data_IF_614813008572
#
_entry.id   IF_614813008572
#
_cell.length_a   1.000
_cell.length_b   1.000
_cell.length_c   1.000
_cell.angle_alpha   90.00
_cell.angle_beta   90.00
_cell.angle_gamma   90.00
#
_symmetry.space_group_name_H-M   'P 1'
#
loop_
_entity.id
_entity.type
_entity.pdbx_description
1 polymer ?
#
# COMPACT_ATOMS: atom_id res chain seq x y z
N UNK A 1 2.82 -32.45 -42.29
CA UNK A 1 2.16 -30.66 -41.80
C UNK A 1 1.34 -30.20 -40.99
N UNK A 2 0.48 -31.57 -40.75
CA UNK A 2 -0.58 -30.90 -39.71
C UNK A 2 -0.26 -31.30 -38.45
N UNK A 3 0.50 -32.26 -38.04
CA UNK A 3 1.10 -32.61 -36.63
C UNK A 3 2.24 -31.30 -36.20
N UNK A 4 2.83 -30.97 -37.10
CA UNK A 4 3.59 -29.87 -36.61
C UNK A 4 2.99 -28.59 -36.02
N UNK A 5 1.58 -28.31 -37.10
CA UNK A 5 1.21 -26.76 -37.12
C UNK A 5 0.17 -27.33 -35.42
N UNK A 6 -0.45 -28.24 -35.04
CA UNK A 6 -0.73 -28.99 -34.02
C UNK A 6 -0.16 -28.28 -32.78
N UNK A 7 0.72 -28.71 -32.88
CA UNK A 7 2.05 -29.01 -32.00
C UNK A 7 2.41 -27.66 -31.58
N UNK A 8 2.28 -26.40 -32.68
CA UNK A 8 3.01 -25.16 -32.30
C UNK A 8 1.51 -24.18 -31.88
N UNK A 9 0.92 -24.61 -32.23
CA UNK A 9 -0.72 -24.17 -31.32
C UNK A 9 -1.09 -24.29 -30.22
N UNK A 10 -0.73 -25.60 -29.77
CA UNK A 10 -0.61 -26.00 -28.38
C UNK A 10 0.48 -25.66 -27.23
N UNK A 11 1.56 -25.29 -27.96
CA UNK A 11 2.93 -24.65 -27.02
C UNK A 11 2.45 -22.78 -27.20
N UNK A 12 1.90 -22.10 -28.56
CA UNK A 12 1.37 -20.74 -27.78
C UNK A 12 -0.06 -20.74 -27.05
N UNK A 13 -0.39 -21.92 -26.81
CA UNK A 13 -1.60 -21.24 -25.75
C UNK A 13 -1.04 -21.70 -24.84
N UNK A 14 -0.32 -22.24 -24.62
CA UNK A 14 0.63 -22.65 -23.07
C UNK A 14 1.70 -21.63 -22.52
N UNK A 15 1.91 -20.16 -23.76
CA UNK A 15 2.32 -19.21 -23.39
C UNK A 15 1.76 -17.88 -22.63
N UNK A 16 -0.01 -18.07 -22.98
CA UNK A 16 -0.81 -17.09 -22.34
C UNK A 16 -0.71 -17.25 -20.37
N UNK A 17 0.82 -17.24 -20.44
CA UNK A 17 0.65 -16.94 -18.87
C UNK A 17 -0.58 -16.28 -18.28
N UNK A 18 -1.22 -16.47 -17.33
CA UNK A 18 -2.07 -15.84 -16.60
C UNK A 18 -1.38 -14.97 -15.45
N UNK A 19 -1.56 -13.51 -16.24
CA UNK A 19 -1.19 -12.47 -15.43
C UNK A 19 -2.22 -12.44 -14.39
N UNK A 20 -1.74 -13.02 -13.26
CA UNK A 20 -2.34 -13.02 -11.71
C UNK A 20 -1.92 -11.71 -11.17
N UNK A 21 -3.41 -10.91 -10.97
CA UNK A 21 -3.27 -9.37 -10.34
C UNK A 21 -2.89 -9.63 -9.45
N UNK A 22 -1.60 -8.81 -9.04
CA UNK A 22 -1.13 -8.73 -7.59
C UNK A 22 -1.81 -9.00 -6.53
N UNK A 23 -3.31 -8.05 -6.65
CA UNK A 23 -4.07 -8.48 -5.78
C UNK A 23 -4.06 -9.51 -5.18
N UNK A 24 -4.15 -10.78 -5.53
CA UNK A 24 -4.16 -12.54 -5.51
C UNK A 24 -3.76 -12.76 -4.35
N UNK A 25 -2.60 -11.72 -4.00
CA UNK A 25 -1.41 -12.23 -2.76
C UNK A 25 -2.52 -12.04 -1.25
N UNK A 26 -3.07 -10.84 -1.76
CA UNK A 26 -4.13 -10.36 -0.44
C UNK A 26 -5.09 -11.64 -0.26
N UNK A 27 -5.79 -12.65 -1.27
CA UNK A 27 -6.98 -12.57 -1.54
C UNK A 27 -7.91 -13.48 0.17
N UNK A 28 -7.00 -13.83 0.88
CA UNK A 28 -7.23 -14.08 2.34
C UNK A 28 -6.77 -13.33 3.38
N UNK A 29 -6.76 -12.18 3.45
CA UNK A 29 -5.98 -10.82 4.34
C UNK A 29 -7.94 -10.31 4.19
N UNK A 30 -8.10 -10.28 5.65
CA UNK A 30 -9.44 -9.59 5.95
C UNK A 30 -8.69 -8.86 6.55
N UNK A 31 -7.98 -8.38 7.75
CA UNK A 31 -7.54 -7.05 8.02
C UNK A 31 -6.16 -7.56 8.57
N UNK A 32 -5.69 -6.47 9.25
CA UNK A 32 -4.11 -6.46 9.35
C UNK A 32 -4.13 -5.34 10.47
N UNK A 33 -3.53 -5.56 11.43
CA UNK A 33 -3.76 -4.92 12.95
C UNK A 33 -2.45 -4.28 13.25
N UNK A 34 -1.66 -3.43 13.79
CA UNK A 34 -0.90 -2.60 14.04
C UNK A 34 -0.90 -1.97 15.33
N UNK A 35 0.01 -2.22 16.42
CA UNK A 35 0.10 -1.24 17.30
C UNK A 35 1.35 -0.10 17.33
N UNK A 36 0.81 0.74 17.38
CA UNK A 36 1.62 1.95 17.15
C UNK A 36 2.42 2.21 18.30
N UNK A 37 3.78 2.28 18.44
CA UNK A 37 4.97 2.63 19.53
C UNK A 37 5.69 3.78 19.45
N UNK A 38 6.06 4.67 20.62
CA UNK A 38 7.01 5.79 20.65
C UNK A 38 8.07 5.48 21.75
N UNK A 39 9.15 5.01 21.71
CA UNK A 39 10.40 5.04 23.12
C UNK A 39 9.06 3.81 23.86
N UNK A 40 9.36 2.80 22.92
CA UNK A 40 8.56 1.55 23.87
C UNK A 40 7.19 1.80 24.38
N UNK A 41 6.63 2.71 24.31
CA UNK A 41 5.37 3.19 24.97
C UNK A 41 4.28 2.93 23.36
N UNK A 42 2.84 2.38 23.72
CA UNK A 42 1.96 2.51 22.76
C UNK A 42 1.47 3.42 22.54
N UNK A 43 1.29 3.80 21.83
CA UNK A 43 0.65 5.30 21.64
C UNK A 43 -0.30 5.39 20.67
N UNK A 44 -0.49 4.54 19.57
CA UNK A 44 -1.83 4.11 18.84
C UNK A 44 -2.12 2.88 18.53
N UNK A 45 -2.63 3.39 17.16
CA UNK A 45 -3.20 1.90 16.71
C UNK A 45 -3.02 2.31 14.92
N UNK A 46 -2.73 1.17 13.91
CA UNK A 46 -3.19 1.09 12.34
C UNK A 46 -3.77 -0.22 12.08
N UNK A 47 -4.97 0.23 11.50
CA UNK A 47 -6.02 -1.24 11.16
C UNK A 47 -5.91 -0.69 9.63
N UNK A 48 -5.81 -2.03 9.12
CA UNK A 48 -6.02 -1.95 7.85
C UNK A 48 -7.26 -3.28 7.32
N UNK A 49 -8.39 -2.79 6.74
CA UNK A 49 -9.54 -3.77 6.26
C UNK A 49 -9.37 -3.79 5.04
N UNK A 50 -9.80 -5.19 4.77
CA UNK A 50 -9.94 -5.52 3.49
C UNK A 50 -11.46 -6.14 3.10
N UNK A 51 -12.14 -5.77 2.31
CA UNK A 51 -13.68 -6.06 1.49
C UNK A 51 -13.59 -6.44 0.53
N UNK A 52 -13.89 -7.47 -0.17
CA UNK A 52 -14.25 -8.10 -1.79
C UNK A 52 -15.50 -7.55 -2.13
N UNK A 53 -15.66 -7.22 -3.18
CA UNK A 53 -17.44 -7.25 -3.33
C UNK A 53 -17.49 -7.16 -5.49
N UNK A 54 -17.85 -7.77 -6.04
CA UNK A 54 -18.06 -8.30 -7.50
C UNK A 54 -16.82 -7.84 -8.15
N UNK A 55 -15.69 -8.80 -7.58
CA UNK A 55 -14.45 -8.33 -8.58
C UNK A 55 -14.12 -7.20 -7.80
N UNK A 56 -13.78 -6.35 -7.24
CA UNK A 56 -13.46 -5.01 -6.43
C UNK A 56 -12.56 -5.60 -5.30
N UNK A 57 -11.72 -4.83 -5.04
CA UNK A 57 -10.68 -5.01 -3.70
C UNK A 57 -11.12 -3.14 -3.26
N UNK A 58 -11.68 -3.15 -1.91
CA UNK A 58 -11.61 -2.23 -1.00
C UNK A 58 -11.00 -2.77 0.26
N UNK A 59 -10.07 -1.81 0.33
CA UNK A 59 -8.44 -1.69 1.67
C UNK A 59 -9.18 -0.42 1.96
N UNK A 60 -9.39 -0.25 3.45
CA UNK A 60 -9.76 0.82 4.44
C UNK A 60 -8.50 0.57 5.48
N UNK A 61 -8.02 2.31 5.71
CA UNK A 61 -6.75 2.24 6.60
C UNK A 61 -7.26 3.46 7.48
N UNK A 62 -7.40 2.87 8.90
CA UNK A 62 -7.60 3.76 9.71
C UNK A 62 -5.95 4.33 10.49
N UNK A 63 -5.84 5.22 10.96
CA UNK A 63 -4.40 5.50 12.18
C UNK A 63 -5.17 6.32 12.77
N UNK A 64 -4.91 5.74 14.39
CA UNK A 64 -4.63 6.78 15.12
C UNK A 64 -3.83 6.71 16.13
N UNK A 65 -2.87 7.75 16.89
CA UNK A 65 -1.91 7.76 17.97
C UNK A 65 -2.35 9.20 18.34
N UNK A 66 -1.67 9.44 19.66
CA UNK A 66 -1.93 10.37 20.72
C UNK A 66 -0.34 10.09 21.69
N UNK A 67 0.10 11.67 21.39
CA UNK A 67 1.35 11.62 21.72
C UNK A 67 1.20 12.82 23.41
N UNK A 68 1.33 11.82 24.73
CA UNK A 68 0.76 12.34 25.93
C UNK A 68 2.45 12.97 26.59
N UNK A 69 2.37 14.18 27.19
CA UNK A 69 3.07 14.51 28.60
C UNK A 69 2.67 14.78 29.62
N UNK A 70 3.50 14.34 30.48
CA UNK A 70 2.32 14.30 31.88
C UNK A 70 1.23 14.64 31.94
N UNK A 71 0.89 13.69 31.23
CA UNK A 71 -0.88 13.31 30.82
C UNK A 71 -1.72 14.00 30.34
N UNK A 72 -0.84 15.39 29.95
CA UNK A 72 -1.15 16.43 28.47
C UNK A 72 -0.98 16.03 26.79
N UNK A 73 -2.08 16.06 26.89
CA UNK A 73 -2.36 15.88 25.10
C UNK A 73 -1.49 16.56 24.38
N UNK A 74 -0.13 16.41 23.52
CA UNK A 74 0.91 17.46 22.83
C UNK A 74 0.71 17.23 21.94
N UNK A 75 0.24 15.99 21.09
CA UNK A 75 0.29 16.09 19.64
C UNK A 75 -1.35 14.59 19.24
N UNK A 76 -1.70 14.55 18.69
CA UNK A 76 -2.99 14.28 18.10
C UNK A 76 -3.18 13.83 16.57
N UNK A 77 -3.18 12.77 16.36
CA UNK A 77 -2.99 12.19 15.00
C UNK A 77 -4.20 11.10 14.26
N UNK A 78 -4.98 11.33 13.80
CA UNK A 78 -5.80 10.95 13.28
C UNK A 78 -6.19 10.73 11.60
N UNK A 79 -6.29 9.80 10.73
CA UNK A 79 -5.98 9.33 9.14
C UNK A 79 -6.69 8.30 8.95
N UNK A 80 -8.19 8.28 8.36
CA UNK A 80 -8.82 7.16 7.22
C UNK A 80 -8.24 7.63 5.91
N UNK A 81 -7.91 6.52 5.28
CA UNK A 81 -8.13 6.29 3.88
C UNK A 81 -8.90 5.32 3.28
N UNK A 82 -9.58 5.06 1.95
CA UNK A 82 -10.04 3.82 0.93
C UNK A 82 -9.59 3.93 -0.29
N UNK A 83 -8.78 2.71 -0.28
CA UNK A 83 -8.33 2.32 -1.44
C UNK A 83 -9.22 1.47 -2.46
N UNK A 84 -9.85 1.68 -3.54
CA UNK A 84 -10.30 0.85 -4.73
C UNK A 84 -9.72 0.43 -5.45
N UNK A 85 -9.76 -1.02 -5.89
CA UNK A 85 -9.08 -1.74 -7.08
C UNK A 85 -10.11 -2.19 -7.77
N UNK A 86 -10.02 -2.29 -8.89
CA UNK A 86 -10.11 -3.13 -10.09
C UNK A 86 -10.17 -5.04 -9.96
N UNK A 87 -10.77 -5.63 -10.62
CA UNK A 87 -10.44 -7.06 -10.91
C UNK A 87 -9.02 -7.28 -11.28
N UNK A 88 -8.32 -6.55 -12.12
CA UNK A 88 -6.80 -6.68 -12.46
C UNK A 88 -5.73 -5.94 -11.85
N UNK A 89 -6.47 -5.28 -10.60
CA UNK A 89 -5.67 -4.18 -9.46
C UNK A 89 -5.10 -3.06 -9.85
N UNK A 90 -5.62 -2.40 -10.58
CA UNK A 90 -5.37 -0.86 -11.20
C UNK A 90 -5.72 -0.14 -10.05
N UNK A 91 -5.34 0.67 -9.64
CA UNK A 91 -6.33 1.69 -8.44
C UNK A 91 -7.50 2.48 -9.40
N UNK A 92 -8.45 2.03 -8.73
CA UNK A 92 -9.62 2.55 -8.92
C UNK A 92 -9.67 4.53 -8.93
N UNK A 93 -9.79 4.14 -7.39
CA UNK A 93 -9.72 5.33 -6.46
C UNK A 93 -9.34 5.38 -5.38
N UNK A 94 -8.78 6.70 -5.04
CA UNK A 94 -8.32 7.03 -3.31
C UNK A 94 -8.80 7.75 -2.83
N UNK A 95 -9.46 7.38 -1.94
CA UNK A 95 -10.27 9.02 -1.02
C UNK A 95 -9.24 9.07 0.61
N UNK A 96 -9.03 9.89 1.05
CA UNK A 96 -8.48 10.43 2.24
C UNK A 96 -8.87 11.52 3.22
N UNK A 97 -8.72 11.64 4.61
CA UNK A 97 -9.15 12.53 5.50
C UNK A 97 -8.03 12.83 6.40
N UNK A 98 -7.29 13.38 6.85
CA UNK A 98 -6.24 13.55 7.78
C UNK A 98 -6.61 14.27 9.26
N UNK A 99 -6.70 14.34 10.30
CA UNK A 99 -6.14 15.32 10.95
C UNK A 99 -4.65 15.56 11.90
N UNK A 100 -4.06 16.17 11.70
CA UNK A 100 -2.97 16.09 12.07
C UNK A 100 -2.43 17.45 12.96
N UNK A 101 -2.61 16.98 14.14
CA UNK A 101 -2.91 17.56 15.62
C UNK A 101 -3.86 19.01 15.20
N UNK A 102 -4.91 19.15 14.22
CA UNK A 102 -6.18 19.79 14.19
C UNK A 102 -5.64 20.01 12.92
N UNK A 103 -5.09 20.18 12.06
CA UNK A 103 -4.95 20.25 10.85
C UNK A 103 -5.05 19.51 9.66
N UNK A 104 -6.45 19.78 8.95
CA UNK A 104 -7.20 19.07 8.27
C UNK A 104 -6.12 18.94 6.75
N UNK A 105 -6.22 17.86 6.46
CA UNK A 105 -5.65 17.30 5.01
C UNK A 105 -6.10 16.39 4.38
N UNK A 106 -6.20 16.38 3.17
CA UNK A 106 -6.91 15.45 1.99
C UNK A 106 -6.14 14.91 0.96
N UNK A 107 -6.49 13.75 0.04
CA UNK A 107 -5.90 13.50 -0.85
C UNK A 107 -7.17 12.48 -1.29
N UNK A 108 -7.43 13.09 -2.69
CA UNK A 108 -8.47 12.19 -3.49
C UNK A 108 -7.59 12.04 -4.99
N UNK A 109 -7.92 10.39 -5.35
CA UNK A 109 -7.17 10.18 -6.77
C UNK A 109 -8.63 9.53 -7.07
N UNK A 110 -8.88 9.30 -8.36
CA UNK A 110 -9.44 9.10 -9.18
C UNK A 110 -9.13 8.63 -10.63
N UNK A 111 -9.36 7.41 -11.11
CA UNK A 111 -8.96 6.98 -12.32
C UNK A 111 -9.87 7.60 -13.84
N UNK A 112 -9.00 8.08 -14.61
CA UNK A 112 -9.81 8.55 -15.59
C UNK A 112 -9.99 7.29 -16.40
N UNK A 113 -8.87 6.56 -16.89
CA UNK A 113 -8.89 5.41 -17.42
C UNK A 113 -7.39 4.49 -16.71
N UNK A 114 -6.93 3.36 -17.33
CA UNK A 114 -5.70 2.64 -16.52
C UNK A 114 -4.75 3.27 -16.45
N UNK A 115 -4.08 4.77 -17.09
CA UNK A 115 -3.11 5.01 -16.96
C UNK A 115 -2.98 6.86 -16.87
N UNK A 116 -4.25 6.96 -16.50
CA UNK A 116 -4.61 8.71 -16.14
C UNK A 116 -5.14 9.16 -15.07
N UNK A 117 -4.54 9.63 -13.91
CA UNK A 117 -5.48 9.94 -12.95
C UNK A 117 -5.63 11.43 -12.72
N UNK A 118 -6.90 11.27 -12.09
CA UNK A 118 -7.01 12.87 -11.60
C UNK A 118 -6.92 13.15 -10.23
N UNK A 119 -6.16 14.00 -9.92
CA UNK A 119 -5.89 13.90 -8.30
C UNK A 119 -5.90 15.27 -7.31
N UNK A 120 -6.35 15.56 -6.87
CA UNK A 120 -6.98 16.60 -5.78
C UNK A 120 -6.82 16.44 -4.16
N UNK A 121 -5.49 17.22 -3.57
CA UNK A 121 -5.25 17.40 -2.32
C UNK A 121 -4.63 18.25 -2.12
N UNK A 122 -4.14 18.14 -0.39
CA UNK A 122 -3.83 19.58 -0.34
C UNK A 122 -2.32 19.96 -0.33
N UNK A 123 -1.62 18.98 -1.09
CA UNK A 123 -0.62 19.37 -1.66
C UNK A 123 0.34 19.50 -2.82
N UNK A 124 -1.26 18.78 -4.31
CA UNK A 124 -0.77 18.88 -5.14
C UNK A 124 -2.35 18.89 -5.39
N UNK A 125 -2.86 19.31 -7.23
CA UNK A 125 -4.22 19.23 -7.69
C UNK A 125 -3.43 19.41 -9.34
N UNK A 126 -4.10 18.54 -9.93
CA UNK A 126 -4.23 17.82 -11.58
C UNK A 126 -4.17 16.39 -11.78
N UNK A 127 -3.91 16.73 -13.02
CA UNK A 127 -3.72 14.86 -14.18
C UNK A 127 -2.40 14.74 -14.12
N UNK A 128 -1.83 13.13 -13.61
CA UNK A 128 -1.21 12.49 -13.88
C UNK A 128 -1.27 11.25 -14.32
N UNK A 129 -0.29 11.31 -15.65
CA UNK A 129 0.02 9.85 -16.25
C UNK A 129 1.46 9.66 -16.28
N UNK A 130 1.63 8.41 -15.10
CA UNK A 130 2.56 8.20 -14.52
C UNK A 130 2.30 7.10 -13.11
N UNK A 131 3.34 6.15 -13.45
CA UNK A 131 3.07 5.07 -12.67
C UNK A 131 3.36 5.40 -11.53
N UNK A 132 2.53 4.91 -10.35
CA UNK A 132 3.19 5.37 -8.87
C UNK A 132 1.94 3.96 -7.89
N UNK A 133 2.98 3.97 -6.68
CA UNK A 133 2.40 3.91 -5.31
C UNK A 133 1.64 5.09 -4.38
N UNK A 134 0.43 4.68 -4.09
CA UNK A 134 -0.21 4.93 -2.49
C UNK A 134 1.01 5.11 -1.62
N UNK A 135 1.24 5.91 -0.33
CA UNK A 135 2.03 5.28 0.54
C UNK A 135 1.73 4.86 1.77
N UNK A 136 0.55 3.98 1.36
CA UNK A 136 -0.23 2.82 2.70
C UNK A 136 0.80 1.76 2.98
N UNK A 137 1.64 1.18 2.44
CA UNK A 137 2.67 0.27 2.63
C UNK A 137 1.73 -1.25 2.99
N UNK A 138 0.66 -1.08 2.54
CA UNK A 138 0.09 -2.70 2.54
C UNK A 138 0.46 -3.42 0.87
N UNK A 139 0.34 -2.65 0.28
CA UNK A 139 0.86 -3.06 -0.83
C UNK A 139 2.29 -2.87 -1.42
N UNK A 140 2.79 -4.61 -1.50
CA UNK A 140 4.04 -4.71 -1.87
C UNK A 140 4.41 -4.40 -3.56
N UNK A 141 3.61 -3.77 -3.61
CA UNK A 141 4.11 -3.04 -5.60
C UNK A 141 4.52 -1.81 -5.43
N UNK A 142 4.20 -1.50 -4.19
CA UNK A 142 5.39 0.37 -4.35
C UNK A 142 6.85 -0.26 -4.27
N UNK A 143 7.48 -1.35 -3.65
CA UNK A 143 8.67 -1.83 -3.97
C UNK A 143 9.22 -1.93 -5.44
N UNK A 144 8.22 -1.87 -6.48
CA UNK A 144 8.67 -1.85 -7.49
C UNK A 144 8.52 -0.35 -8.32
N UNK A 145 8.51 0.81 -7.60
CA UNK A 145 7.55 2.27 -8.21
C UNK A 145 8.70 2.95 -7.55
N UNK A 146 9.08 3.85 -8.69
CA UNK A 146 9.99 5.21 -8.57
C UNK A 146 9.51 6.04 -8.02
N UNK A 147 7.90 6.06 -8.11
CA UNK A 147 7.04 7.66 -7.46
C UNK A 147 6.32 6.69 -6.37
N UNK A 148 6.31 7.55 -5.54
CA UNK A 148 4.59 7.32 -4.53
C UNK A 148 3.98 8.19 -4.23
N UNK A 149 2.95 8.36 -4.14
CA UNK A 149 2.10 9.44 -3.69
C UNK A 149 1.43 9.83 -2.23
N UNK A 150 1.61 10.32 -1.99
CA UNK A 150 1.45 10.55 0.04
C UNK A 150 -0.09 10.28 -0.18
N UNK A 151 -0.41 9.78 1.20
CA UNK A 151 -1.79 9.51 0.87
C UNK A 151 -2.80 10.15 2.03
N UNK A 152 -1.80 10.93 2.50
CA UNK A 152 -2.39 12.32 3.22
C UNK A 152 -2.47 13.62 2.80
N UNK A 153 -1.82 13.59 1.59
CA UNK A 153 -1.38 15.06 0.99
C UNK A 153 -1.28 15.09 -0.35
N UNK A 154 -1.75 13.91 -0.79
CA UNK A 154 -1.43 14.03 -2.54
C UNK A 154 0.00 14.64 -2.91
N UNK A 155 1.06 14.88 -1.89
CA UNK A 155 2.18 15.19 -2.38
C UNK A 155 3.21 13.28 -3.06
N UNK A 156 3.47 13.94 -4.35
CA UNK A 156 4.42 13.25 -4.67
C UNK A 156 5.35 13.42 -4.56
N UNK A 157 6.44 12.33 -4.68
CA UNK A 157 7.73 11.84 -4.28
C UNK A 157 8.51 11.03 -5.06
N UNK A 158 9.50 11.09 -5.24
CA UNK A 158 10.70 10.19 -6.01
C UNK A 158 11.28 9.13 -4.88
N UNK A 159 11.06 8.04 -5.37
CA UNK A 159 11.99 7.02 -4.25
C UNK A 159 12.64 6.23 -4.99
N UNK A 160 13.76 5.38 -4.07
CA UNK A 160 14.72 4.36 -4.36
C UNK A 160 14.44 3.43 -3.34
N UNK A 161 14.07 2.20 -3.57
CA UNK A 161 14.20 1.16 -3.04
C UNK A 161 15.17 0.64 -2.71
N UNK A 162 15.66 0.21 -1.64
CA UNK A 162 16.71 -1.08 -1.17
C UNK A 162 16.40 -2.22 -0.45
N UNK A 163 16.46 -3.64 -1.54
CA UNK A 163 16.86 -4.34 -0.35
C UNK A 163 17.58 -4.64 0.99
N UNK A 164 17.63 -4.67 2.05
CA UNK A 164 18.38 -4.87 2.98
C UNK A 164 18.64 -6.00 3.89
N UNK A 165 17.96 -6.94 4.04
CA UNK A 165 18.33 -8.05 4.62
C UNK A 165 17.03 -9.19 4.59
N UNK A 166 17.32 -10.13 4.87
CA UNK A 166 16.64 -11.20 5.34
C UNK A 166 16.28 -11.14 6.79
N UNK A 167 15.10 -11.39 7.25
CA UNK A 167 14.75 -11.76 8.97
C UNK A 167 13.80 -12.31 9.42
N UNK A 168 14.21 -12.57 10.89
CA UNK A 168 12.50 -13.64 11.47
C UNK A 168 12.48 -13.00 12.49
N UNK A 169 11.34 -12.53 12.68
CA UNK A 169 10.67 -11.77 13.64
C UNK A 169 9.61 -12.23 14.59
N UNK A 170 9.42 -11.97 15.35
CA UNK A 170 8.56 -12.91 15.82
C UNK A 170 7.42 -11.68 16.20
N UNK A 171 5.85 -12.22 15.52
CA UNK A 171 4.40 -11.50 15.49
C UNK A 171 3.66 -11.77 16.18
N UNK A 172 2.97 -11.35 17.44
CA UNK A 172 1.93 -12.03 18.05
C UNK A 172 2.49 -13.45 18.48
N UNK A 173 3.42 -13.60 19.10
CA UNK A 173 4.20 -14.84 19.21
C UNK A 173 4.45 -15.80 18.50
N UNK A 174 4.34 -15.47 17.11
CA UNK A 174 5.17 -16.25 16.39
C UNK A 174 6.02 -16.30 15.14
N UNK A 175 6.84 -16.93 15.43
CA UNK A 175 8.09 -16.93 14.24
C UNK A 175 7.86 -16.56 12.66
N UNK A 176 8.21 -15.43 12.36
CA UNK A 176 7.36 -14.70 10.89
C UNK A 176 8.70 -14.51 9.91
N UNK A 177 8.94 -15.49 9.05
CA UNK A 177 10.62 -15.12 7.77
C UNK A 177 10.17 -13.84 7.39
N UNK A 178 10.78 -12.96 7.15
CA UNK A 178 10.59 -11.78 6.53
C UNK A 178 11.98 -11.13 5.70
N UNK A 179 11.53 -10.33 4.49
CA UNK A 179 12.12 -9.11 3.92
C UNK A 179 12.11 -7.63 3.84
N UNK A 180 13.38 -7.33 4.29
CA UNK A 180 13.44 -6.35 5.03
C UNK A 180 14.28 -5.44 3.52
N UNK A 181 13.42 -4.05 3.64
CA UNK A 181 13.36 -3.10 2.59
C UNK A 181 13.12 -1.37 3.21
N UNK A 182 14.56 -0.58 2.71
CA UNK A 182 14.43 0.90 2.92
C UNK A 182 13.66 1.20 1.65
N UNK A 183 12.71 2.35 2.20
CA UNK A 183 12.34 3.11 0.93
C UNK A 183 12.74 4.92 1.70
N UNK A 184 13.62 5.11 0.54
CA UNK A 184 13.96 6.54 0.82
C UNK A 184 13.76 7.58 -0.09
N UNK A 185 13.20 8.41 0.10
CA UNK A 185 13.04 9.85 -0.91
C UNK A 185 13.09 10.79 -0.50
N UNK A 186 13.15 12.07 -0.36
CA UNK A 186 12.33 13.47 0.07
C UNK A 186 11.79 13.51 0.88
N UNK A 187 11.97 13.71 2.53
CA UNK A 187 11.98 13.44 3.75
C UNK A 187 10.98 12.50 3.45
N UNK A 188 11.87 11.44 3.47
CA UNK A 188 11.31 10.07 3.81
C UNK A 188 12.54 8.85 3.41
N UNK A 189 12.47 8.27 4.87
CA UNK A 189 13.73 7.52 5.19
C UNK A 189 12.70 6.41 6.39
N UNK A 190 12.01 5.51 5.88
CA UNK A 190 11.22 3.74 6.28
C UNK A 190 11.88 2.56 5.61
N UNK A 191 11.84 1.40 6.87
CA UNK A 191 12.24 0.61 7.14
C UNK A 191 10.77 -0.40 7.00
N UNK A 192 10.30 -1.32 5.99
CA UNK A 192 9.43 -2.05 6.00
C UNK A 192 9.68 -3.94 5.93
N UNK A 193 9.19 -4.31 6.86
CA UNK A 193 8.90 -6.06 7.03
C UNK A 193 7.82 -6.24 6.02
N UNK A 194 8.43 -7.26 5.03
CA UNK A 194 7.22 -8.02 4.54
C UNK A 194 7.25 -9.44 4.65
N UNK A 195 6.46 -10.18 5.13
CA UNK A 195 6.28 -11.94 4.89
C UNK A 195 6.74 -12.49 3.84
N UNK A 196 7.91 -13.17 3.90
CA UNK A 196 8.06 -14.05 2.93
C UNK A 196 7.45 -15.05 2.01
N UNK A 197 6.06 -15.25 2.53
CA UNK A 197 5.35 -16.49 2.11
C UNK A 197 4.18 -15.65 1.30
N UNK A 198 3.66 -14.75 1.59
CA UNK A 198 2.76 -13.98 0.77
C UNK A 198 2.64 -12.39 0.72
N UNK A 199 4.30 -11.98 1.08
CA UNK A 199 4.48 -10.62 0.63
C UNK A 199 3.48 -9.30 1.43
N UNK A 200 3.40 -10.26 2.52
CA UNK A 200 2.15 -9.18 3.09
C UNK A 200 2.99 -8.19 4.22
N UNK A 201 2.82 -6.99 4.33
CA UNK A 201 3.21 -6.15 5.85
C UNK A 201 2.84 -6.90 6.83
N UNK A 202 4.24 -6.99 7.78
CA UNK A 202 4.48 -7.81 8.98
C UNK A 202 4.86 -6.63 10.41
#
# INVERSE_FOLDING_TARGET
MSKIISLIIVFVLMLIGISNAHIQHYANLNEIKFEIYRNDNKVGYHNIIFSRDRGMLTVKNEIQFEIKKLGISFYKYQSEGTEVYDQDGHLFRFNSKTSDNGKLKFCNIEAQNNKNYLIEGTNYKGSLNKDFAISSYWNHEILKKNTQISGITCKMRNQKVTFLKNETIEVKGQTTKTSVFNIKGEGLDTQIWYRKKDMAIA
#
